data_IF_746416099263
#
_entry.id   IF_746416099263
#
_cell.length_a   1.000
_cell.length_b   1.000
_cell.length_c   1.000
_cell.angle_alpha   90.00
_cell.angle_beta   90.00
_cell.angle_gamma   90.00
#
_symmetry.space_group_name_H-M   'P 1'
#
loop_
_entity.id
_entity.type
_entity.pdbx_description
1 polymer ?
#
# COMPACT_ATOMS: atom_id res chain seq x y z
N UNK A 1 0.66 -7.75 -6.03
CA UNK A 1 2.09 -6.91 -5.04
C UNK A 1 3.01 -7.90 -5.06
N UNK A 2 2.99 -9.34 -6.17
CA UNK A 2 4.40 -9.94 -6.31
C UNK A 2 5.17 -9.38 -7.24
N UNK A 3 5.58 -8.21 -7.32
CA UNK A 3 7.29 -7.49 -7.44
C UNK A 3 7.71 -6.95 -6.40
N UNK A 4 6.72 -6.89 -5.02
CA UNK A 4 7.32 -6.38 -3.30
C UNK A 4 7.08 -7.52 -2.22
N UNK A 5 7.12 -9.55 -3.43
CA UNK A 5 7.54 -10.17 -2.16
C UNK A 5 5.88 -10.34 -1.55
N UNK A 6 4.84 -9.83 -1.87
CA UNK A 6 3.20 -10.09 -1.20
C UNK A 6 2.66 -11.00 -2.45
N UNK A 7 1.95 -12.17 -1.61
CA UNK A 7 1.62 -13.00 -2.98
C UNK A 7 0.28 -13.62 -2.47
N UNK A 8 -0.74 -14.23 -3.36
CA UNK A 8 -1.70 -14.26 -3.20
C UNK A 8 -2.13 -15.44 -2.15
N UNK A 9 -3.01 -15.40 -1.09
CA UNK A 9 -3.10 -16.39 0.29
C UNK A 9 -2.14 -15.65 1.46
N UNK A 10 -1.10 -14.59 1.29
CA UNK A 10 -0.39 -13.93 2.44
C UNK A 10 -1.78 -13.24 3.49
N UNK A 11 -1.57 -13.66 4.55
CA UNK A 11 -2.29 -12.46 5.97
C UNK A 11 -1.31 -11.67 5.70
N UNK A 12 -1.93 -10.39 6.08
CA UNK A 12 -1.51 -8.82 6.26
C UNK A 12 -1.66 -8.74 7.59
N UNK A 13 -0.68 -8.64 8.67
CA UNK A 13 -1.03 -7.64 9.44
C UNK A 13 -1.18 -6.06 10.19
N UNK A 14 -2.32 -5.52 9.82
CA UNK A 14 -2.31 -4.26 9.40
C UNK A 14 -2.43 -3.18 11.08
N UNK A 15 -1.54 -2.39 11.19
CA UNK A 15 -1.71 -1.22 12.45
C UNK A 15 -2.55 -0.13 11.71
N UNK A 16 -3.74 -0.35 12.41
CA UNK A 16 -4.68 0.89 11.97
C UNK A 16 -4.29 2.22 13.03
N UNK A 17 -3.29 2.17 14.16
CA UNK A 17 -2.92 3.38 14.19
C UNK A 17 -1.37 4.35 14.36
N UNK A 18 -1.21 3.75 13.30
CA UNK A 18 0.14 4.30 12.58
C UNK A 18 0.39 5.38 11.72
N UNK A 19 0.48 6.64 12.02
CA UNK A 19 0.64 7.65 11.75
C UNK A 19 2.05 7.89 10.58
N UNK A 20 2.67 6.80 10.77
CA UNK A 20 4.22 7.19 9.55
C UNK A 20 3.75 6.50 8.09
N UNK A 21 4.21 6.97 7.57
CA UNK A 21 3.49 6.25 6.47
C UNK A 21 4.61 5.94 5.34
N UNK A 22 5.66 6.45 5.44
CA UNK A 22 6.53 6.82 3.97
C UNK A 22 7.12 5.52 3.99
N UNK A 23 7.44 5.16 2.77
CA UNK A 23 8.44 3.54 3.07
C UNK A 23 7.91 2.45 3.30
N UNK A 24 6.26 2.35 3.59
CA UNK A 24 5.58 1.41 4.38
C UNK A 24 4.66 0.68 3.11
N UNK A 25 3.71 0.03 3.23
CA UNK A 25 3.21 -1.00 2.53
C UNK A 25 1.83 -0.20 3.62
N UNK A 26 0.65 0.25 2.89
CA UNK A 26 -0.67 0.48 3.09
C UNK A 26 -1.23 0.18 2.92
N UNK A 27 -2.52 -0.24 3.30
CA UNK A 27 -4.10 -0.54 2.72
C UNK A 27 -4.67 0.60 2.46
N UNK A 28 -5.63 1.33 1.76
CA UNK A 28 -5.96 2.48 0.86
C UNK A 28 -7.34 1.97 0.54
N UNK A 29 -8.13 2.82 0.49
CA UNK A 29 -9.58 2.78 -0.29
C UNK A 29 -9.14 3.38 -1.66
N UNK A 30 -9.23 3.29 -2.77
CA UNK A 30 -9.22 3.78 -4.39
C UNK A 30 -10.81 3.59 -4.62
N UNK A 31 -11.99 3.92 -3.85
CA UNK A 31 -13.15 3.88 -4.83
C UNK A 31 -13.65 2.80 -4.69
N UNK A 32 -13.80 2.91 -6.57
CA UNK A 32 -14.89 1.95 -6.86
C UNK A 32 -13.82 0.67 -7.33
N UNK A 33 -12.25 0.45 -7.07
CA UNK A 33 -11.47 -0.43 -7.01
C UNK A 33 -11.54 -1.02 -5.37
N UNK A 34 -11.98 -0.17 -4.39
CA UNK A 34 -11.85 -0.36 -3.28
C UNK A 34 -11.13 -1.10 -2.72
N UNK A 35 -10.26 -1.44 -1.49
CA UNK A 35 -9.28 -1.85 -0.91
C UNK A 35 -8.15 -2.14 -1.36
N UNK A 36 -6.98 -1.71 -1.44
CA UNK A 36 -6.06 -1.77 -2.08
C UNK A 36 -4.65 -1.70 -1.49
N UNK A 37 -3.22 -2.68 -1.55
CA UNK A 37 -2.36 -2.93 -0.58
C UNK A 37 -1.15 -1.84 -1.78
N UNK A 38 -0.85 -0.89 -1.13
CA UNK A 38 0.33 0.10 -1.79
C UNK A 38 1.69 0.44 -1.23
N UNK A 39 2.81 0.60 -1.79
CA UNK A 39 4.12 1.08 -1.39
C UNK A 39 3.99 2.64 -1.13
N UNK A 40 4.27 3.04 0.29
CA UNK A 40 3.89 4.86 0.29
C UNK A 40 5.87 5.04 0.07
N UNK A 41 5.69 5.71 -1.48
CA UNK A 41 7.12 6.75 -2.13
C UNK A 41 7.04 7.79 -1.73
N UNK A 42 8.02 8.24 -1.12
CA UNK A 42 8.22 9.93 -1.24
C UNK A 42 9.06 10.20 -2.49
N UNK A 43 8.65 11.63 -3.42
CA UNK A 43 9.46 11.75 -4.60
C UNK A 43 10.54 12.66 -3.96
N UNK A 44 10.85 13.74 -5.48
CA UNK A 44 12.48 14.15 -4.75
C UNK A 44 12.08 15.83 -4.11
N UNK A 45 10.37 16.11 -4.44
CA UNK A 45 9.77 16.76 -4.12
C UNK A 45 8.88 17.20 -2.84
N UNK A 46 8.94 15.96 -1.78
CA UNK A 46 8.11 15.82 -0.55
C UNK A 46 6.85 15.03 -1.00
N UNK A 47 6.37 14.71 -2.12
CA UNK A 47 5.05 14.42 -2.30
C UNK A 47 5.41 13.19 -2.40
N UNK A 48 4.40 12.62 -1.57
CA UNK A 48 3.73 10.87 -1.19
C UNK A 48 3.06 10.39 -2.54
N UNK A 49 3.95 8.66 -2.94
CA UNK A 49 2.85 9.08 -3.85
C UNK A 49 2.52 7.25 -3.38
N UNK A 50 1.35 6.41 -3.58
CA UNK A 50 0.90 5.21 -3.91
C UNK A 50 1.25 4.47 -5.16
N UNK A 51 2.39 3.29 -4.77
CA UNK A 51 3.07 2.93 -5.96
C UNK A 51 2.48 1.20 -6.03
N UNK A 52 2.57 0.83 -7.53
CA UNK A 52 1.69 -0.34 -7.73
C UNK A 52 3.42 -1.62 -7.57
N UNK A 53 2.80 -2.14 -7.13
CA UNK A 53 4.28 -3.55 -7.46
C UNK A 53 3.85 -4.40 -9.12
N UNK A 54 2.97 -3.67 -9.94
CA UNK A 54 2.76 -4.24 -11.47
C UNK A 54 3.07 -2.68 -12.05
N UNK A 55 3.87 -3.14 -12.93
CA UNK A 55 4.50 -1.54 -13.67
C UNK A 55 3.74 -0.61 -14.64
N UNK A 56 2.54 -1.97 -15.46
CA UNK A 56 1.32 -1.34 -16.16
C UNK A 56 0.16 -0.27 -14.83
N UNK A 57 -0.11 -0.89 -13.64
CA UNK A 57 -0.98 0.04 -13.03
C UNK A 57 -0.09 1.19 -12.58
N UNK A 58 -0.90 2.48 -13.02
CA UNK A 58 -0.01 3.66 -12.62
C UNK A 58 -0.39 3.67 -10.99
N UNK A 59 1.07 4.78 -10.78
CA UNK A 59 1.01 5.39 -9.06
C UNK A 59 -0.22 6.67 -8.94
N UNK A 60 -0.46 6.48 -7.93
CA UNK A 60 -1.64 7.59 -7.88
C UNK A 60 -0.77 8.40 -6.00
N UNK A 61 -0.81 9.20 -6.83
CA UNK A 61 -0.40 10.68 -5.48
C UNK A 61 -1.34 10.79 -4.02
N UNK A 62 -0.60 10.31 -3.17
CA UNK A 62 -1.52 10.30 -1.81
C UNK A 62 -1.85 11.83 -1.62
N UNK A 63 -1.18 12.00 -1.08
CA UNK A 63 -1.65 14.09 -1.25
C UNK A 63 -1.67 14.90 -2.50
N UNK A 64 -2.58 14.48 -3.54
CA UNK A 64 -3.65 15.19 -4.31
C UNK A 64 -4.61 15.85 -3.50
N UNK A 65 -5.29 17.01 -4.71
CA UNK A 65 -6.66 17.38 -4.03
C UNK A 65 -7.51 16.84 -4.14
N UNK A 66 -7.48 14.95 -3.92
CA UNK A 66 -8.90 13.97 -3.92
C UNK A 66 -8.08 12.83 -2.60
N UNK A 67 -8.94 13.37 -1.54
CA UNK A 67 -8.22 12.39 -0.33
C UNK A 67 -8.47 10.89 -0.44
N UNK A 68 -7.03 10.25 -0.36
CA UNK A 68 -7.39 9.14 -0.17
C UNK A 68 -7.79 8.44 1.15
N UNK A 69 -8.56 7.72 1.82
CA UNK A 69 -8.14 7.47 2.73
C UNK A 69 -7.12 6.17 2.86
N UNK A 70 -6.18 6.40 4.14
CA UNK A 70 -5.60 5.09 4.12
C UNK A 70 -6.13 4.44 5.53
N UNK A 71 -6.39 3.42 5.73
CA UNK A 71 -6.81 2.08 6.45
C UNK A 71 -6.19 1.51 7.49
N UNK A 72 -4.85 1.79 6.88
CA UNK A 72 -3.59 1.25 8.10
C UNK A 72 -2.65 0.72 7.71
N UNK A 73 -1.18 0.64 7.99
CA UNK A 73 -0.23 0.20 7.71
C UNK A 73 -0.12 -1.01 7.61
N UNK A 74 0.38 -1.65 6.92
CA UNK A 74 0.56 -3.14 6.91
C UNK A 74 2.49 -3.07 7.61
N UNK A 75 2.24 -4.12 8.86
CA UNK A 75 3.20 -4.32 9.98
C UNK A 75 3.77 -5.92 9.31
N UNK A 76 3.21 -6.74 8.79
CA UNK A 76 4.13 -7.86 8.46
C UNK A 76 3.29 -8.57 7.88
N UNK A 77 3.78 -9.15 7.01
CA UNK A 77 3.12 -10.16 5.94
C UNK A 77 3.09 -11.46 6.79
N UNK A 78 2.58 -12.67 6.67
CA UNK A 78 2.46 -13.63 7.03
C UNK A 78 1.77 -14.66 5.87
N UNK A 79 2.96 -15.13 5.47
CA UNK A 79 2.79 -16.49 4.09
C UNK A 79 2.81 -17.55 4.83
N UNK A 80 2.13 -18.36 3.78
CA UNK A 80 2.04 -19.73 4.38
C UNK A 80 2.46 -20.77 3.42
N UNK A 81 3.96 -21.26 4.22
CA UNK A 81 4.73 -22.21 3.33
C UNK A 81 4.57 -23.66 2.35
N UNK A 82 3.59 -24.61 2.76
CA UNK A 82 3.36 -25.43 2.77
C UNK A 82 1.54 -25.79 3.41
N UNK A 83 1.04 -26.58 3.03
CA UNK A 83 -0.67 -27.13 3.69
C UNK A 83 -0.32 -27.92 4.82
#
# INVERSE_FOLDING_TARGET
MLGFGIFPGDRLIVNRAACQLDNRFVVVDLGDEGYRVRLVARDLFGGRWLKAADPIVPDVQLDGDVPIEVWGVVSWVVSHVAP
#
